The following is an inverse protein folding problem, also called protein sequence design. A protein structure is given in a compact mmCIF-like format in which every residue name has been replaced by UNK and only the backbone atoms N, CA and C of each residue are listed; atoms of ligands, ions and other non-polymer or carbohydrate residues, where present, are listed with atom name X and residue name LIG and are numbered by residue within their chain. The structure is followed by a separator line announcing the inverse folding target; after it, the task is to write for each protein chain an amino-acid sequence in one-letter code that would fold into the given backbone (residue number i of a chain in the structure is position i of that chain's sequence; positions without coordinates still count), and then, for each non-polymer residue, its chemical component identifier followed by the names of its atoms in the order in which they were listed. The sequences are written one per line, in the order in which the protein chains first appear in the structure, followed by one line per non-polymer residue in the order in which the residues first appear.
data_IF_971527676936
#
_entry.id   IF_971527676936
#
_cell.length_a   1.000
_cell.length_b   1.000
_cell.length_c   1.000
_cell.angle_alpha   90.00
_cell.angle_beta   90.00
_cell.angle_gamma   90.00
#
_symmetry.space_group_name_H-M   'P 1'
#
loop_
_entity.id
_entity.type
_entity.pdbx_description
1 polymer ?
#
# COMPACT_ATOMS: atom_id res chain seq x y z
N UNK A 1 2.78 20.90 -11.01
CA UNK A 1 2.16 20.79 -11.29
C UNK A 1 0.81 20.65 -11.79
N UNK A 2 0.68 20.92 -12.02
CA UNK A 2 -0.58 20.98 -12.27
C UNK A 2 -1.08 19.75 -12.63
N UNK A 3 -0.86 18.86 -13.27
CA UNK A 3 -1.19 17.68 -13.49
C UNK A 3 -2.08 17.32 -12.29
N UNK A 4 -3.22 16.90 -12.05
CA UNK A 4 -4.05 16.79 -11.42
C UNK A 4 -3.90 15.34 -11.65
N UNK A 5 -3.40 14.22 -10.15
CA UNK A 5 -3.26 12.99 -10.09
C UNK A 5 -4.64 12.96 -9.92
N UNK A 6 -5.57 12.04 -10.93
CA UNK A 6 -6.47 11.69 -10.39
C UNK A 6 -6.17 10.66 -8.91
N UNK A 7 -7.15 10.66 -8.19
CA UNK A 7 -7.58 10.21 -7.25
C UNK A 7 -8.21 8.27 -7.31
N UNK A 8 -7.55 7.63 -6.94
CA UNK A 8 -8.56 5.68 -7.21
C UNK A 8 -9.10 5.94 -5.67
N UNK A 9 -10.42 5.67 -5.77
CA UNK A 9 -11.51 5.67 -4.56
C UNK A 9 -11.47 4.04 -4.30
N UNK A 10 -11.37 4.07 -3.57
CA UNK A 10 -11.34 2.39 -3.02
C UNK A 10 -12.21 2.22 -1.64
N UNK A 11 -12.88 1.24 -0.91
CA UNK A 11 -13.55 0.89 0.43
C UNK A 11 -13.29 1.42 1.20
N UNK A 12 -11.31 1.27 1.56
CA UNK A 12 -10.33 1.18 2.28
C UNK A 12 -9.90 2.72 2.37
N UNK A 13 -10.42 4.15 1.09
CA UNK A 13 -9.78 4.91 1.14
C UNK A 13 -9.50 5.59 -0.24
N UNK A 14 -7.82 5.31 -0.74
CA UNK A 14 -7.75 6.26 -2.22
C UNK A 14 -6.10 5.82 -2.30
N UNK A 15 -5.56 6.25 -3.30
CA UNK A 15 -4.03 6.56 -3.68
C UNK A 15 -4.81 7.12 -4.58
N UNK A 16 -3.69 7.63 -4.91
CA UNK A 16 -2.78 7.93 -6.47
C UNK A 16 -1.46 8.37 -6.34
N UNK A 17 -0.77 7.97 -7.85
CA UNK A 17 0.18 8.08 -8.53
C UNK A 17 0.68 9.23 -8.34
N UNK A 18 1.99 9.66 -7.89
CA UNK A 18 2.78 10.69 -8.13
C UNK A 18 3.91 10.91 -8.91
N UNK A 19 4.79 9.88 -9.36
CA UNK A 19 5.58 9.66 -9.83
C UNK A 19 5.73 8.35 -10.50
N UNK A 20 5.80 7.75 -12.31
CA UNK A 20 5.77 6.61 -12.41
C UNK A 20 7.47 6.69 -13.80
N UNK A 21 8.06 6.31 -13.38
CA UNK A 21 9.55 5.64 -14.05
C UNK A 21 9.67 4.53 -14.79
N UNK A 22 11.04 4.42 -15.44
CA UNK A 22 11.24 2.79 -16.05
C UNK A 22 12.16 2.07 -14.58
N UNK A 23 10.73 0.89 -14.45
CA UNK A 23 11.46 0.52 -12.81
C UNK A 23 10.69 0.68 -11.78
N UNK A 24 10.14 1.84 -11.49
CA UNK A 24 9.42 2.46 -10.19
C UNK A 24 8.33 2.83 -10.52
N UNK A 25 7.70 3.11 -8.96
CA UNK A 25 6.55 3.95 -9.31
C UNK A 25 6.20 4.55 -7.76
N UNK A 26 6.07 5.86 -7.46
CA UNK A 26 5.57 6.32 -6.28
C UNK A 26 4.21 6.34 -5.96
N UNK A 27 3.33 6.49 -5.12
CA UNK A 27 1.88 6.32 -4.61
C UNK A 27 2.34 6.96 -3.37
N UNK A 28 1.04 7.73 -3.30
CA UNK A 28 0.36 7.89 -1.92
C UNK A 28 -0.83 7.50 -1.71
N UNK A 29 -0.89 6.93 -0.43
CA UNK A 29 -2.48 5.90 -0.18
C UNK A 29 -2.77 6.59 0.94
N UNK A 30 -3.52 6.69 1.52
CA UNK A 30 -4.51 6.83 2.64
C UNK A 30 -5.60 6.03 2.80
N UNK A 31 -5.60 5.37 4.09
CA UNK A 31 -6.58 4.58 4.31
C UNK A 31 -7.38 5.01 6.08
N UNK A 32 -8.57 4.72 5.38
CA UNK A 32 -9.22 5.37 6.65
C UNK A 32 -9.41 4.23 7.89
N UNK A 33 -9.73 5.29 9.04
CA UNK A 33 -9.66 4.50 10.22
C UNK A 33 -10.83 3.31 9.93
N UNK A 34 -10.20 2.00 10.43
CA UNK A 34 -10.68 0.85 11.05
C UNK A 34 -10.69 -0.13 9.69
N UNK A 35 -10.20 0.58 7.94
CA UNK A 35 -10.13 -0.38 7.35
C UNK A 35 -8.45 -0.82 7.24
N UNK A 36 -8.56 -1.83 5.79
CA UNK A 36 -7.75 -2.75 5.42
C UNK A 36 -7.53 -2.67 4.17
N UNK A 37 -6.48 -2.90 3.40
CA UNK A 37 -5.83 -3.53 2.40
C UNK A 37 -6.03 -4.95 2.34
N UNK A 38 -6.41 -5.79 0.80
CA UNK A 38 -6.49 -7.25 1.15
C UNK A 38 -5.08 -7.70 1.25
N UNK A 39 -5.05 -8.90 1.61
CA UNK A 39 -4.14 -10.05 1.91
C UNK A 39 -3.52 -10.17 0.52
N UNK A 40 -2.23 -9.96 0.47
CA UNK A 40 -2.09 -9.86 -1.88
C UNK A 40 -0.40 -10.29 -1.19
N UNK A 41 -0.26 -10.65 -2.60
CA UNK A 41 1.20 -10.16 -3.12
C UNK A 41 1.42 -10.15 -4.20
N UNK A 42 2.88 -9.66 -5.24
CA UNK A 42 3.30 -9.25 -6.61
C UNK A 42 4.15 -9.78 -6.81
N UNK A 43 3.88 -10.68 -8.00
CA UNK A 43 5.34 -11.23 -8.79
C UNK A 43 6.47 -10.60 -9.22
N UNK A 44 6.22 -9.34 -9.34
CA UNK A 44 7.16 -8.66 -10.22
C UNK A 44 7.85 -7.63 -9.55
N UNK A 45 7.47 -6.89 -8.72
CA UNK A 45 7.51 -5.98 -8.00
C UNK A 45 7.66 -6.33 -6.33
N UNK A 46 8.76 -4.98 -6.17
CA UNK A 46 9.09 -5.04 -4.47
C UNK A 46 8.40 -3.97 -3.96
N UNK A 47 8.07 -3.90 -2.84
CA UNK A 47 7.49 -2.32 -1.56
C UNK A 47 8.20 -1.43 -1.02
N UNK A 48 8.68 -0.18 -0.78
CA UNK A 48 8.96 0.62 0.46
C UNK A 48 8.12 1.43 0.39
N UNK A 49 7.22 1.03 2.23
CA UNK A 49 6.10 1.76 2.67
C UNK A 49 7.05 2.75 3.75
N UNK A 50 6.65 3.99 3.47
CA UNK A 50 7.07 4.97 4.84
C UNK A 50 5.63 5.92 5.31
N UNK A 51 5.48 5.51 6.20
CA UNK A 51 4.21 6.07 7.38
C UNK A 51 4.42 7.67 7.24
N UNK A 52 3.63 8.50 6.68
CA UNK A 52 3.59 10.15 6.95
C UNK A 52 2.42 10.37 8.22
N UNK A 53 1.40 9.85 8.86
CA UNK A 53 0.57 10.36 9.34
C UNK A 53 0.02 9.23 9.61
N UNK A 54 -0.23 9.12 11.17
CA UNK A 54 -1.41 7.38 11.64
C UNK A 54 -0.34 6.97 11.84
N UNK A 55 -1.15 5.50 12.61
CA UNK A 55 -0.08 4.27 12.52
C UNK A 55 -0.65 3.03 11.87
N UNK A 56 -0.05 1.97 11.04
CA UNK A 56 -0.65 1.20 10.46
C UNK A 56 -0.29 -0.12 11.25
N UNK A 57 -1.10 -1.06 11.20
CA UNK A 57 -0.74 -2.13 11.04
C UNK A 57 -0.14 -3.11 10.07
N UNK A 58 1.07 -3.54 9.75
CA UNK A 58 1.41 -4.10 9.03
C UNK A 58 1.95 -5.76 9.00
N UNK A 59 0.97 -6.42 8.15
CA UNK A 59 1.77 -7.85 7.93
C UNK A 59 2.77 -7.95 6.94
N UNK A 60 3.92 -8.81 6.98
CA UNK A 60 4.96 -9.13 5.95
C UNK A 60 5.27 -10.67 6.19
N UNK A 61 4.38 -11.55 5.69
CA UNK A 61 4.58 -13.25 5.89
C UNK A 61 3.93 -13.45 6.96
N UNK A 62 5.16 -13.92 8.55
CA UNK A 62 4.45 -14.04 9.41
C UNK A 62 5.10 -12.88 10.76
N UNK A 63 5.55 -11.92 9.85
CA UNK A 63 5.92 -10.62 10.67
C UNK A 63 4.74 -9.98 10.54
N UNK A 64 4.49 -9.46 11.99
CA UNK A 64 3.80 -7.97 12.30
C UNK A 64 4.05 -7.08 12.70
N UNK A 65 3.80 -5.75 12.68
CA UNK A 65 4.73 -4.58 13.30
C UNK A 65 3.40 -3.58 13.03
N UNK A 66 3.69 -2.27 14.20
CA UNK A 66 2.80 -0.83 14.07
C UNK A 66 4.35 -0.59 13.85
N UNK A 67 3.54 0.11 12.49
CA UNK A 67 4.61 1.45 11.64
C UNK A 67 4.39 2.50 11.69
N UNK A 68 4.64 3.76 12.79
CA UNK A 68 4.13 5.31 12.89
C UNK A 68 4.87 5.89 12.01
N UNK A 69 4.29 7.36 12.26
CA UNK A 69 4.87 8.11 11.49
C UNK A 69 6.39 8.24 11.09
N UNK A 70 7.17 8.95 9.98
CA UNK A 70 8.45 8.47 9.90
C UNK A 70 9.11 7.11 9.93
N UNK A 71 8.24 6.16 10.16
CA UNK A 71 8.81 4.52 10.37
C UNK A 71 8.55 4.33 8.81
N UNK A 72 9.41 3.47 8.60
CA UNK A 72 9.09 2.40 7.03
C UNK A 72 9.38 1.01 7.60
N UNK A 73 8.96 0.05 5.95
CA UNK A 73 9.34 -1.28 6.08
C UNK A 73 9.30 -1.43 4.65
N UNK A 74 10.14 -2.48 4.55
CA UNK A 74 10.67 -3.15 3.13
C UNK A 74 9.18 -4.30 2.67
N UNK A 75 8.61 -4.12 2.08
CA UNK A 75 8.15 -5.60 1.72
C UNK A 75 8.33 -6.35 0.86
N UNK A 76 9.57 -7.40 0.25
CA UNK A 76 10.02 -7.96 -0.55
C UNK A 76 8.92 -8.66 -1.43
N UNK A 77 9.79 -8.55 -2.96
CA UNK A 77 8.91 -9.36 -3.59
C UNK A 77 8.39 -10.61 -3.48
N UNK A 78 7.53 -10.86 -4.21
CA UNK A 78 6.34 -12.10 -3.99
C UNK A 78 5.93 -12.59 -2.20
N UNK A 79 6.39 -11.83 -0.95
CA UNK A 79 6.01 -11.87 0.62
C UNK A 79 4.66 -11.28 0.09
N UNK A 80 3.75 -12.05 1.09
CA UNK A 80 2.32 -11.90 1.20
C UNK A 80 2.39 -11.03 2.64
N UNK A 81 1.40 -9.74 1.92
CA UNK A 81 1.54 -8.77 2.96
C UNK A 81 0.06 -7.70 2.91
N UNK A 82 -0.19 -6.90 4.08
CA UNK A 82 -1.33 -6.37 4.31
C UNK A 82 -1.04 -5.44 5.43
N UNK A 83 -1.67 -3.74 4.50
CA UNK A 83 -1.74 -2.33 5.63
C UNK A 83 -3.12 -2.35 6.43
N UNK A 84 -3.00 -2.25 7.44
CA UNK A 84 -4.40 -2.34 8.29
C UNK A 84 -4.76 -1.41 8.96
N UNK A 85 -5.14 0.03 9.04
CA UNK A 85 -5.39 0.94 10.04
C UNK A 85 -6.37 1.12 11.74
N UNK A 86 -5.75 0.72 12.46
CA UNK A 86 -6.37 -0.04 13.57
C UNK A 86 -6.61 1.49 14.29
N UNK A 87 -6.60 2.49 13.92
CA UNK A 87 -6.50 3.42 14.74
C UNK A 87 -7.84 4.44 14.20
N UNK A 88 -7.88 5.83 15.02
CA UNK A 88 -8.45 6.77 15.07
C UNK A 88 -8.76 8.05 13.49
N UNK A 89 -7.35 7.78 13.78
CA UNK A 89 -7.14 9.19 12.54
C UNK A 89 -6.76 8.04 11.17
N UNK A 90 -6.64 8.82 9.66
CA UNK A 90 -6.25 8.17 8.58
C UNK A 90 -4.99 7.65 8.64
N UNK A 91 -3.97 6.68 8.00
CA UNK A 91 -2.93 6.77 7.95
C UNK A 91 -2.65 7.28 6.48
N UNK A 92 -1.61 7.91 6.36
CA UNK A 92 -0.99 8.49 4.85
C UNK A 92 0.55 7.55 4.56
N UNK A 93 0.33 7.22 4.15
CA UNK A 93 1.91 6.40 3.51
C UNK A 93 2.20 6.26 1.91
N UNK A 94 3.48 6.67 1.96
CA UNK A 94 4.19 6.89 0.80
C UNK A 94 4.48 5.85 0.03
N UNK A 95 4.08 5.20 -0.81
CA UNK A 95 4.75 3.43 -1.16
C UNK A 95 5.77 3.60 -2.76
N UNK A 96 6.33 2.86 -2.79
CA UNK A 96 7.50 3.20 -3.45
C UNK A 96 7.60 1.59 -3.80
N UNK A 97 7.12 1.29 -5.44
CA UNK A 97 7.16 -0.06 -6.00
C UNK A 97 8.86 0.30 -6.70
N UNK A 98 9.06 -1.20 -7.07
CA UNK A 98 10.40 -1.30 -7.91
C UNK A 98 9.70 -2.48 -8.57
N UNK A 99 10.19 -2.43 -9.69
CA UNK A 99 10.12 -3.85 -10.24
C UNK A 99 10.02 -4.04 -11.95
N UNK A 100 10.05 -4.87 -12.42
CA UNK A 100 9.72 -5.12 -13.92
C UNK A 100 9.05 -4.78 -14.57
N UNK A 101 8.03 -5.15 -13.51
CA UNK A 101 6.52 -4.64 -14.12
C UNK A 101 5.55 -4.22 -13.17
N UNK A 102 4.72 -3.06 -13.27
CA UNK A 102 4.37 -2.23 -12.22
C UNK A 102 2.74 -2.08 -12.47
N UNK A 103 2.12 -2.58 -13.45
CA UNK A 103 0.43 -2.85 -13.75
C UNK A 103 0.02 -3.64 -12.70
N UNK A 104 -1.02 -3.13 -11.83
CA UNK A 104 -2.13 -3.43 -10.94
C UNK A 104 -2.61 -4.65 -11.21
N UNK A 105 -2.59 -5.30 -12.07
CA UNK A 105 -2.91 -6.60 -12.48
C UNK A 105 -1.93 -7.88 -11.73
N UNK A 106 -0.77 -6.80 -11.68
CA UNK A 106 0.33 -8.37 -10.99
C UNK A 106 -0.18 -8.35 -9.56
N UNK A 107 -1.20 -8.94 -9.21
CA UNK A 107 -1.71 -9.04 -7.72
C UNK A 107 -1.98 -10.07 -7.33
N UNK A 108 -1.92 -11.27 -6.59
CA UNK A 108 -2.78 -12.14 -5.85
C UNK A 108 -3.22 -11.90 -4.53
N UNK A 109 -4.65 -11.97 -4.84
CA UNK A 109 -5.26 -11.31 -3.49
C UNK A 109 -5.92 -13.14 -2.56
N UNK A 110 -5.51 -13.05 -1.64
CA UNK A 110 -5.93 -14.38 -0.45
C UNK A 110 -6.90 -13.53 0.82
N UNK A 111 -7.26 -12.03 0.91
CA UNK A 111 -7.96 -11.78 1.82
C UNK A 111 -8.68 -10.51 1.71
N UNK A 112 -10.07 -10.50 0.97
CA UNK A 112 -10.23 -9.26 1.20
C UNK A 112 -11.43 -8.84 2.06
N UNK A 113 -11.87 -7.88 2.91
CA UNK A 113 -12.97 -8.36 3.70
C UNK A 113 -14.18 -7.19 2.58
N UNK A 114 -13.50 -6.89 1.51
CA UNK A 114 -14.40 -5.73 1.02
C UNK A 114 -15.37 -6.88 -0.26
N UNK A 115 -14.90 -8.58 -0.32
CA UNK A 115 -15.69 -9.11 -1.14
C UNK A 115 -15.55 -8.63 -2.74
N UNK A 116 -14.35 -8.67 -2.98
CA UNK A 116 -14.08 -8.03 -4.59
C UNK A 116 -14.82 -9.48 -5.53
N UNK A 117 -15.16 -9.44 -6.62
CA UNK A 117 -15.91 -10.53 -7.56
C UNK A 117 -15.02 -10.35 -8.79
#
# INVERSE_FOLDING_TARGET
QGESMARDVRPWGWFESLALGTGFQVKRIVVNPGQALSLQSHNHRAEHWIVVAGTAHVTIGDFRKLVSANESVYVPLGAVHRLENPGKIPVEMIEVQTGAYLGEDDIVRYEDRYARS
#
